data_IF_600426014392
#
_entry.id   IF_600426014392
#
_cell.length_a   1.000
_cell.length_b   1.000
_cell.length_c   1.000
_cell.angle_alpha   90.00
_cell.angle_beta   90.00
_cell.angle_gamma   90.00
#
_symmetry.space_group_name_H-M   'P 1'
#
loop_
_entity.id
_entity.type
_entity.pdbx_description
1 polymer ?
#
# COMPACT_ATOMS: atom_id res chain seq x y z
N UNK A 1 -7.99 -3.17 -9.15
CA UNK A 1 -6.97 -2.30 -10.14
C UNK A 1 -5.91 -0.88 -9.90
N UNK A 2 -6.67 0.44 -9.12
CA UNK A 2 -6.06 1.02 -8.60
C UNK A 2 -4.46 0.82 -7.84
N UNK A 3 -4.76 -0.03 -6.89
CA UNK A 3 -3.18 -0.46 -6.58
C UNK A 3 -2.52 -0.84 -7.45
N UNK A 4 -2.96 -1.98 -7.78
CA UNK A 4 -2.30 -2.79 -8.95
C UNK A 4 -1.21 -1.73 -10.25
N UNK A 5 -2.08 -0.97 -10.01
CA UNK A 5 -1.13 0.62 -11.11
C UNK A 5 -0.04 1.49 -10.89
N UNK A 6 -0.38 1.65 -9.07
CA UNK A 6 0.10 2.69 -8.51
C UNK A 6 1.47 2.01 -7.76
N UNK A 7 1.12 0.80 -7.25
CA UNK A 7 2.73 -0.05 -6.38
C UNK A 7 3.99 0.08 -7.86
N UNK A 8 3.62 0.15 -8.77
CA UNK A 8 4.79 -0.02 -9.90
C UNK A 8 4.97 1.31 -10.84
N UNK A 9 4.48 2.38 -10.50
CA UNK A 9 4.40 3.69 -10.73
C UNK A 9 5.25 4.51 -9.89
N UNK A 10 5.14 4.18 -8.81
CA UNK A 10 5.60 4.86 -7.06
C UNK A 10 7.23 4.92 -7.76
N UNK A 11 7.71 3.65 -7.50
CA UNK A 11 9.38 3.92 -7.45
C UNK A 11 10.01 4.66 -8.78
N UNK A 12 9.58 4.43 -10.46
CA UNK A 12 9.70 5.53 -11.12
C UNK A 12 9.84 6.84 -10.87
N UNK A 13 8.52 7.10 -10.65
CA UNK A 13 7.74 8.48 -9.91
C UNK A 13 9.05 9.30 -9.09
N UNK A 14 9.16 8.27 -7.29
CA UNK A 14 10.45 8.97 -7.04
C UNK A 14 11.50 9.29 -7.80
N UNK A 15 12.11 8.38 -8.68
CA UNK A 15 13.19 8.37 -9.29
C UNK A 15 13.55 9.50 -10.42
N UNK A 16 12.76 9.89 -10.92
CA UNK A 16 12.39 11.20 -11.90
C UNK A 16 12.62 12.81 -11.56
N UNK A 17 11.57 12.66 -9.70
CA UNK A 17 11.65 13.94 -8.72
C UNK A 17 12.88 14.19 -7.83
N UNK A 18 13.17 12.87 -7.57
CA UNK A 18 14.11 13.39 -6.45
C UNK A 18 15.62 13.13 -7.12
N UNK A 19 16.44 13.54 -5.90
CA UNK A 19 17.98 13.30 -6.57
C UNK A 19 18.35 11.71 -5.87
N UNK A 20 19.39 11.33 -6.34
CA UNK A 20 19.64 9.52 -6.24
C UNK A 20 20.09 9.45 -4.66
N UNK A 21 20.57 10.42 -4.05
CA UNK A 21 20.94 10.57 -2.52
C UNK A 21 20.00 10.81 -1.81
N UNK A 22 18.79 11.32 -1.85
CA UNK A 22 17.66 11.06 -1.30
C UNK A 22 16.32 10.09 -1.52
N UNK A 23 16.77 9.53 -2.76
CA UNK A 23 15.08 8.32 -3.21
C UNK A 23 15.47 7.19 -1.75
N UNK A 24 16.46 7.16 -0.76
CA UNK A 24 16.51 6.03 -0.12
C UNK A 24 15.25 6.56 1.05
N UNK A 25 15.52 8.09 1.65
CA UNK A 25 14.61 8.48 2.42
C UNK A 25 13.21 9.03 2.22
N UNK A 26 12.95 9.21 0.86
CA UNK A 26 11.77 9.45 0.51
C UNK A 26 11.12 8.20 0.23
N UNK A 27 11.61 7.65 -0.33
CA UNK A 27 11.02 5.74 0.21
C UNK A 27 10.52 5.11 0.92
N UNK A 28 11.14 5.07 1.98
CA UNK A 28 10.81 5.18 3.51
C UNK A 28 10.23 6.00 3.79
N UNK A 29 10.01 7.39 3.78
CA UNK A 29 8.72 8.43 4.31
C UNK A 29 7.15 7.78 3.28
N UNK A 30 7.56 7.18 2.03
CA UNK A 30 6.54 6.81 1.46
C UNK A 30 5.57 5.57 2.02
N UNK A 31 6.61 4.89 2.67
CA UNK A 31 6.03 3.41 3.39
C UNK A 31 5.67 3.81 4.25
N UNK A 32 6.32 5.06 5.40
CA UNK A 32 5.39 4.88 6.32
C UNK A 32 4.56 5.65 6.65
N UNK A 33 3.91 6.97 5.29
CA UNK A 33 2.66 6.89 5.14
C UNK A 33 1.78 6.11 4.81
N UNK A 34 2.24 5.22 3.95
CA UNK A 34 1.05 3.59 3.60
C UNK A 34 0.91 2.75 4.66
N UNK A 35 1.79 2.93 5.65
CA UNK A 35 1.56 2.13 7.05
C UNK A 35 0.65 2.75 8.01
N UNK A 36 0.97 4.20 7.88
CA UNK A 36 0.21 5.72 8.73
C UNK A 36 -1.71 4.60 7.95
N UNK A 37 -1.81 5.59 6.60
CA UNK A 37 -2.99 5.10 6.17
C UNK A 37 -3.77 3.83 6.67
N UNK A 38 -2.99 2.61 6.68
CA UNK A 38 -3.31 1.19 7.08
C UNK A 38 -3.81 1.15 8.61
N UNK A 39 -2.79 1.90 9.18
CA UNK A 39 -3.17 1.60 11.05
C UNK A 39 -4.76 2.69 11.03
N UNK A 40 -4.43 4.29 10.67
CA UNK A 40 -5.79 4.87 10.10
C UNK A 40 -6.86 3.90 10.15
N UNK A 41 -6.95 3.66 8.71
CA UNK A 41 -8.52 2.81 8.14
C UNK A 41 -8.61 1.56 8.95
N UNK A 42 -7.83 0.74 9.54
CA UNK A 42 -8.05 -0.34 10.50
C UNK A 42 -8.50 -0.17 11.94
N UNK A 43 -8.02 1.19 12.10
CA UNK A 43 -8.54 1.37 13.52
C UNK A 43 -9.67 2.33 14.01
N UNK A 44 -10.36 2.98 12.76
CA UNK A 44 -11.13 3.51 12.47
C UNK A 44 -12.23 3.18 11.60
N UNK A 45 -12.21 2.04 10.73
CA UNK A 45 -13.41 1.30 10.10
C UNK A 45 -14.88 1.12 11.53
N UNK A 46 -14.19 0.35 12.12
CA UNK A 46 -15.65 -0.34 13.34
C UNK A 46 -15.99 0.48 13.73
N UNK A 47 -15.31 1.48 14.34
CA UNK A 47 -15.97 2.35 15.42
C UNK A 47 -16.95 3.60 13.91
N UNK A 48 -16.33 4.03 13.30
CA UNK A 48 -17.12 4.77 12.30
C UNK A 48 -18.12 4.31 11.99
N UNK A 49 -18.37 2.55 11.52
CA UNK A 49 -19.07 1.85 10.92
C UNK A 49 -20.33 1.64 11.96
N UNK A 50 -19.97 1.71 13.23
CA UNK A 50 -20.93 2.05 14.39
C UNK A 50 -21.91 2.81 14.57
N UNK A 51 -21.57 4.17 14.12
CA UNK A 51 -22.22 5.34 14.23
C UNK A 51 -22.73 6.08 13.38
N UNK A 52 -22.01 5.37 11.71
CA UNK A 52 -22.95 6.18 10.42
C UNK A 52 -23.29 5.08 9.46
N UNK A 53 -22.81 4.22 9.55
CA UNK A 53 -23.29 2.55 8.51
C UNK A 53 -21.87 2.33 7.84
N UNK A 54 -22.07 1.24 7.58
CA UNK A 54 -20.28 0.80 6.72
C UNK A 54 -20.43 1.17 5.47
N UNK A 55 -21.78 1.37 4.64
CA UNK A 55 -21.29 2.42 3.41
C UNK A 55 -21.24 3.76 3.31
N UNK A 56 -21.35 4.13 4.17
CA UNK A 56 -20.97 5.64 4.96
C UNK A 56 -19.87 6.01 4.99
N UNK A 57 -18.96 4.88 5.41
CA UNK A 57 -17.46 4.74 5.71
C UNK A 57 -17.17 4.40 4.62
N UNK A 58 -16.99 3.44 3.68
CA UNK A 58 -16.69 3.02 2.43
C UNK A 58 -16.70 4.28 1.45
N UNK A 59 -17.99 5.24 1.50
CA UNK A 59 -17.53 6.39 0.81
C UNK A 59 -16.89 7.50 1.26
N UNK A 60 -16.30 7.53 2.61
CA UNK A 60 -15.63 8.58 3.15
C UNK A 60 -14.40 8.11 2.79
N UNK A 61 -13.87 7.04 2.48
CA UNK A 61 -12.84 6.21 2.38
C UNK A 61 -12.35 6.80 1.20
N UNK A 62 -13.24 5.97 -0.13
CA UNK A 62 -13.27 6.53 -1.10
C UNK A 62 -13.15 8.49 -1.60
N UNK A 63 -13.87 9.17 -1.29
CA UNK A 63 -13.67 10.26 -0.73
C UNK A 63 -12.28 10.91 -0.95
N UNK A 64 -11.51 10.19 0.10
CA UNK A 64 -10.07 10.67 0.52
C UNK A 64 -9.03 10.14 -0.48
N UNK A 65 -9.57 9.28 -1.23
CA UNK A 65 -9.09 8.89 -2.29
C UNK A 65 -9.04 9.75 -4.05
N UNK A 66 -10.21 9.98 -3.81
CA UNK A 66 -10.45 10.96 -5.17
C UNK A 66 -9.92 12.10 -5.26
N UNK A 67 -9.79 12.81 -3.63
CA UNK A 67 -9.14 13.85 -3.24
C UNK A 67 -7.76 13.83 -3.40
N UNK A 68 -7.14 12.76 -3.51
CA UNK A 68 -5.58 12.26 -3.59
C UNK A 68 -5.66 12.65 -4.99
N UNK A 69 -6.55 11.81 -5.70
CA UNK A 69 -5.97 12.05 -7.47
C UNK A 69 -6.27 13.25 -7.82
N UNK A 70 -7.29 14.07 -7.25
CA UNK A 70 -7.67 15.60 -7.85
C UNK A 70 -6.11 16.41 -7.45
N UNK A 71 -5.71 16.09 -6.21
CA UNK A 71 -4.66 16.85 -5.82
C UNK A 71 -3.35 16.76 -7.07
N UNK A 72 -3.07 15.05 -7.46
CA UNK A 72 -2.44 14.73 -7.80
C UNK A 72 -2.46 14.98 -9.34
N UNK A 73 -3.82 15.29 -9.85
CA UNK A 73 -4.20 15.41 -11.32
C UNK A 73 -3.81 17.14 -11.22
N UNK A 74 -3.81 18.03 -10.29
CA UNK A 74 -3.34 19.69 -10.24
C UNK A 74 -1.87 18.95 -10.11
N UNK A 75 -1.41 18.66 -9.28
CA UNK A 75 0.11 19.15 -9.20
C UNK A 75 0.92 18.21 -9.87
N UNK A 76 0.81 17.22 -10.32
CA UNK A 76 1.65 15.76 -10.96
C UNK A 76 2.50 16.60 -12.26
N UNK A 77 3.74 16.52 -11.81
CA UNK A 77 4.68 16.85 -12.72
C UNK A 77 5.54 15.94 -13.65
N UNK A 78 4.55 14.95 -14.83
CA UNK A 78 5.22 14.12 -15.36
C UNK A 78 6.20 14.59 -16.32
N UNK A 79 7.53 13.92 -16.08
CA UNK A 79 9.17 14.93 -16.93
C UNK A 79 8.74 14.36 -18.56
N UNK A 80 8.44 14.80 -19.15
CA UNK A 80 8.84 14.27 -20.47
C UNK A 80 9.32 13.61 -21.49
N UNK A 81 10.56 14.21 -20.56
CA UNK A 81 12.14 12.91 -20.94
C UNK A 81 12.24 11.51 -20.71
N UNK A 82 11.14 11.49 -19.55
CA UNK A 82 10.68 9.15 -19.32
C UNK A 82 9.76 8.99 -20.60
N UNK A 83 9.08 9.96 -21.00
CA UNK A 83 7.94 9.64 -22.09
C UNK A 83 8.89 8.97 -23.31
N UNK A 84 9.60 9.97 -23.81
CA UNK A 84 10.71 9.92 -24.94
C UNK A 84 11.73 8.01 -24.94
N UNK A 85 12.02 8.28 -24.00
CA UNK A 85 13.05 6.71 -23.61
C UNK A 85 12.69 5.47 -23.67
N UNK A 86 11.11 4.99 -23.11
CA UNK A 86 10.97 3.92 -23.04
C UNK A 86 10.88 3.10 -24.17
N UNK A 87 11.86 2.43 -24.12
CA UNK A 87 12.05 1.30 -25.31
C UNK A 87 11.08 0.14 -25.18
N UNK A 88 9.98 0.26 -26.16
CA UNK A 88 8.90 -1.34 -25.82
C UNK A 88 9.34 -2.78 -25.37
N UNK A 89 9.27 -3.13 -24.23
CA UNK A 89 9.54 -3.94 -23.55
C UNK A 89 9.26 -5.46 -24.33
N UNK A 90 10.15 -6.25 -25.20
CA UNK A 90 9.60 -7.70 -25.92
C UNK A 90 8.75 -8.32 -25.05
N UNK A 91 8.24 -9.11 -25.28
CA UNK A 91 7.73 -10.05 -24.37
C UNK A 91 8.22 -11.20 -24.44
N UNK A 92 9.86 -11.38 -25.10
CA UNK A 92 10.41 -12.30 -25.16
C UNK A 92 11.67 -11.46 -23.42
N UNK A 93 11.67 -10.18 -23.47
CA UNK A 93 12.13 -9.83 -22.66
C UNK A 93 11.57 -9.79 -21.04
N UNK A 94 9.98 -10.11 -21.21
CA UNK A 94 9.29 -10.37 -20.13
C UNK A 94 9.47 -11.89 -19.58
N UNK A 95 9.53 -12.38 -20.68
CA UNK A 95 9.64 -14.13 -20.34
C UNK A 95 11.08 -14.35 -19.50
N UNK A 96 12.14 -13.47 -20.18
CA UNK A 96 13.39 -13.75 -19.75
C UNK A 96 13.70 -13.78 -17.99
N UNK A 97 13.18 -12.27 -17.68
CA UNK A 97 13.02 -11.82 -16.40
C UNK A 97 11.95 -13.20 -15.75
N UNK A 98 11.05 -13.15 -15.76
CA UNK A 98 9.77 -14.11 -15.37
C UNK A 98 10.95 -15.61 -14.61
N UNK A 99 11.58 -15.99 -15.72
CA UNK A 99 12.13 -17.19 -16.05
C UNK A 99 13.68 -17.29 -15.20
N UNK A 100 13.99 -15.74 -14.76
CA UNK A 100 15.12 -15.67 -13.96
C UNK A 100 15.30 -16.98 -12.61
N UNK A 101 15.59 -17.53 -11.96
CA UNK A 101 15.50 -18.12 -10.69
C UNK A 101 15.43 -16.88 -9.67
N UNK A 102 16.42 -15.82 -9.80
CA UNK A 102 16.36 -14.89 -8.95
C UNK A 102 15.16 -14.28 -8.51
N UNK A 103 14.86 -13.86 -9.87
CA UNK A 103 14.13 -12.71 -9.62
C UNK A 103 12.72 -13.59 -9.54
N UNK A 104 12.52 -14.62 -10.07
CA UNK A 104 11.38 -15.73 -9.50
C UNK A 104 11.45 -16.00 -8.10
N UNK A 105 12.27 -16.73 -7.35
CA UNK A 105 12.18 -16.48 -5.97
C UNK A 105 12.27 -15.38 -4.88
N UNK A 106 12.82 -14.46 -5.09
CA UNK A 106 12.32 -12.84 -4.84
C UNK A 106 10.88 -12.75 -4.89
N UNK A 107 10.26 -12.77 -5.89
CA UNK A 107 8.78 -12.16 -6.14
C UNK A 107 8.36 -13.54 -5.23
N UNK A 108 8.14 -15.08 -5.24
CA UNK A 108 8.09 -15.49 -4.37
C UNK A 108 7.89 -15.85 -2.86
N UNK A 109 8.60 -14.78 -2.48
CA UNK A 109 9.27 -14.73 -0.95
C UNK A 109 8.36 -13.19 -0.89
N UNK A 110 8.54 -12.38 -1.64
CA UNK A 110 7.77 -11.06 -1.61
C UNK A 110 6.52 -11.64 -1.23
N UNK A 111 5.68 -11.57 -2.09
CA UNK A 111 4.25 -12.70 -2.61
C UNK A 111 3.97 -13.37 -1.22
N UNK A 112 4.48 -14.14 -0.70
CA UNK A 112 4.17 -14.92 0.44
C UNK A 112 4.41 -14.15 1.55
N UNK A 113 5.69 -13.31 1.58
CA UNK A 113 5.42 -12.24 3.09
C UNK A 113 4.20 -11.48 3.09
N UNK A 114 3.63 -11.06 1.83
CA UNK A 114 2.23 -9.79 1.62
C UNK A 114 0.99 -10.81 1.95
N UNK A 115 1.26 -11.62 1.27
CA UNK A 115 -0.15 -12.92 1.38
C UNK A 115 -0.13 -12.75 3.00
N UNK A 116 0.59 -13.32 3.28
CA UNK A 116 0.77 -13.62 5.15
C UNK A 116 0.44 -12.53 6.11
N UNK A 117 0.73 -11.70 5.93
CA UNK A 117 0.32 -10.28 6.26
C UNK A 117 -0.73 -9.60 5.68
N UNK A 118 -1.71 -9.97 4.67
CA UNK A 118 -3.09 -10.08 4.13
C UNK A 118 -4.02 -11.01 4.79
N UNK A 119 -3.41 -12.05 5.32
CA UNK A 119 -4.27 -12.82 6.04
C UNK A 119 -4.21 -12.61 7.81
N UNK A 120 -3.50 -12.55 7.97
CA UNK A 120 -3.33 -11.93 9.47
C UNK A 120 -3.87 -10.64 9.45
N UNK A 121 -3.46 -9.31 8.72
CA UNK A 121 -4.48 -8.30 9.17
C UNK A 121 -6.27 -8.59 8.87
N UNK A 122 -6.57 -9.65 8.00
CA UNK A 122 -7.78 -9.50 7.24
C UNK A 122 -8.70 -10.76 8.25
N UNK A 123 -8.33 -11.49 8.56
CA UNK A 123 -8.43 -12.35 9.74
C UNK A 123 -8.59 -12.36 11.36
N UNK A 124 -7.18 -11.67 11.36
CA UNK A 124 -6.72 -11.15 13.24
C UNK A 124 -8.22 -10.65 13.90
N UNK A 125 -8.51 -9.73 13.08
CA UNK A 125 -9.87 -8.91 13.87
C UNK A 125 -10.80 -9.57 14.38
N UNK A 126 -11.44 -10.39 13.26
CA UNK A 126 -12.78 -10.93 13.58
C UNK A 126 -12.42 -12.65 14.50
N UNK A 127 -11.46 -12.84 14.47
CA UNK A 127 -10.64 -13.87 15.43
C UNK A 127 -10.88 -13.45 17.03
N UNK A 128 -10.23 -12.81 17.03
CA UNK A 128 -10.38 -12.19 18.42
C UNK A 128 -12.21 -11.50 18.75
N UNK A 129 -12.68 -11.31 17.70
CA UNK A 129 -13.84 -10.84 17.98
C UNK A 129 -14.20 -12.34 18.63
N UNK A 130 -14.50 -13.20 17.81
CA UNK A 130 -15.39 -14.49 17.87
C UNK A 130 -14.75 -15.53 19.21
N UNK A 131 -13.30 -15.67 18.57
CA UNK A 131 -12.83 -16.49 19.56
C UNK A 131 -12.52 -16.39 21.18
N UNK A 132 -12.50 -14.45 21.38
CA UNK A 132 -12.11 -14.10 22.42
C UNK A 132 -12.54 -13.08 23.00
N UNK A 133 -14.26 -13.31 22.55
CA UNK A 133 -15.34 -12.20 22.90
C UNK A 133 -14.62 -10.51 22.94
N UNK A 134 -14.00 -9.84 22.10
CA UNK A 134 -13.44 -8.83 22.09
C UNK A 134 -14.44 -7.97 21.30
N UNK A 135 -14.67 -6.65 21.31
CA UNK A 135 -15.44 -5.81 20.42
C UNK A 135 -14.39 -5.71 19.39
N UNK A 136 -15.57 -5.38 18.38
CA UNK A 136 -14.61 -5.30 16.87
C UNK A 136 -13.41 -3.94 16.81
N UNK A 137 -13.88 -2.69 17.77
CA UNK A 137 -13.17 -1.81 18.18
C UNK A 137 -11.87 -2.00 18.51
N UNK A 138 -11.85 -2.91 19.61
CA UNK A 138 -10.94 -3.56 20.58
C UNK A 138 -9.87 -4.56 19.61
N UNK A 139 -10.35 -5.43 18.89
CA UNK A 139 -9.92 -6.25 17.85
C UNK A 139 -9.27 -5.92 16.90
N UNK A 140 -9.59 -4.56 16.25
CA UNK A 140 -9.43 -4.11 14.47
C UNK A 140 -8.13 -2.67 15.23
N UNK A 141 -8.50 -2.17 16.70
CA UNK A 141 -7.08 -1.54 17.31
C UNK A 141 -6.07 -2.54 17.53
N UNK A 142 -5.46 -3.52 18.26
CA UNK A 142 -4.68 -4.49 18.18
C UNK A 142 -4.26 -4.60 17.30
N UNK A 143 -4.74 -5.29 15.96
CA UNK A 143 -4.46 -5.96 14.96
C UNK A 143 -3.44 -4.29 13.80
N UNK A 144 -4.11 -3.19 14.31
CA UNK A 144 -3.24 -2.13 13.55
C UNK A 144 -2.29 -1.93 14.12
N UNK A 145 -1.33 -2.61 15.47
CA UNK A 145 -0.83 -2.28 15.70
C UNK A 145 0.35 -2.95 14.98
N UNK A 146 0.60 -3.90 14.49
CA UNK A 146 1.58 -4.84 13.44
C UNK A 146 2.08 -3.24 12.77
N UNK A 147 0.90 -2.88 11.48
CA UNK A 147 1.73 -1.79 10.20
C UNK A 147 2.02 -0.54 11.17
N UNK A 148 1.87 -0.39 12.43
CA UNK A 148 2.10 0.62 13.44
C UNK A 148 3.11 0.30 13.80
N UNK A 149 3.84 -0.71 14.53
CA UNK A 149 5.38 -0.90 14.91
C UNK A 149 6.07 -1.01 13.42
N UNK A 150 5.75 -1.89 12.45
CA UNK A 150 5.88 -1.38 10.86
C UNK A 150 6.68 0.19 10.13
N UNK A 151 6.17 1.04 10.90
CA UNK A 151 6.25 2.49 10.17
C UNK A 151 8.19 2.88 11.21
N UNK A 152 8.34 2.57 12.59
CA UNK A 152 9.32 2.81 13.15
C UNK A 152 10.56 1.85 12.42
N UNK A 153 10.20 0.89 12.03
CA UNK A 153 11.60 -0.06 11.41
C UNK A 153 12.20 0.35 10.19
N UNK A 154 10.94 1.07 9.41
CA UNK A 154 11.05 1.72 7.81
C UNK A 154 12.04 3.01 8.20
N UNK A 155 11.78 3.78 9.18
CA UNK A 155 12.29 4.93 9.47
C UNK A 155 13.66 4.89 10.05
#
# INVERSE_FOLDING_TARGET
>A
LGVAAMLPATGPLIMQWIRPREVPIITSLNIACVSLGIVVSVSTAAPLAGLMGWETVLGLFGAVGLVGAFAWLVSGKVQEQALGAATPLSPREIWSVLRNKTIFLLGLADTACFSMYVALTGWLPTFYNEARGMSLTQAGFLTSLLPFMGIFAVL
#
